data_IF_043369999050
#
_entry.id   IF_043369999050
#
_cell.length_a   1.000
_cell.length_b   1.000
_cell.length_c   1.000
_cell.angle_alpha   90.00
_cell.angle_beta   90.00
_cell.angle_gamma   90.00
#
_symmetry.space_group_name_H-M   'P 1'
#
loop_
_entity.id
_entity.type
_entity.pdbx_description
1 polymer ?
#
# COMPACT_ATOMS: atom_id res chain seq x y z
N UNK A 1 24.46 -22.98 16.71
CA UNK A 1 24.35 -22.45 14.95
C UNK A 1 23.75 -21.49 15.76
N UNK A 2 24.04 -20.07 15.53
CA UNK A 2 22.98 -18.71 15.91
C UNK A 2 22.20 -18.75 15.12
N UNK A 3 20.85 -18.46 14.89
CA UNK A 3 20.51 -18.26 14.05
C UNK A 3 19.52 -16.79 14.48
N UNK A 4 18.90 -16.08 14.14
CA UNK A 4 18.27 -15.24 14.00
C UNK A 4 16.69 -15.09 13.31
N UNK A 5 15.61 -14.80 13.45
CA UNK A 5 14.46 -14.56 12.66
C UNK A 5 13.80 -12.82 12.84
N UNK A 6 14.77 -12.36 11.60
CA UNK A 6 14.23 -10.69 11.31
C UNK A 6 13.04 -10.80 10.84
N UNK A 7 12.15 -9.74 11.17
CA UNK A 7 10.63 -9.69 10.17
C UNK A 7 10.45 -8.54 10.41
N UNK A 8 9.39 -7.88 9.58
CA UNK A 8 8.41 -7.16 9.85
C UNK A 8 7.29 -7.02 9.33
N UNK A 9 5.98 -6.90 10.18
CA UNK A 9 4.60 -7.63 10.15
C UNK A 9 3.60 -6.38 10.34
N UNK A 10 2.89 -5.80 9.23
CA UNK A 10 1.67 -4.82 9.68
C UNK A 10 1.10 -5.59 10.62
N UNK A 11 0.36 -4.77 11.43
CA UNK A 11 -0.89 -4.74 12.24
C UNK A 11 -1.88 -4.20 11.32
N UNK A 12 -3.02 -3.98 12.13
CA UNK A 12 -4.24 -3.26 11.68
C UNK A 12 -4.99 -3.85 10.50
N UNK A 13 -5.81 -2.88 9.42
CA UNK A 13 -6.35 -3.58 8.42
C UNK A 13 -5.46 -4.37 7.32
N UNK A 14 -5.95 -5.40 6.95
CA UNK A 14 -5.29 -6.16 5.95
C UNK A 14 -6.01 -7.02 5.16
N UNK A 15 -5.69 -6.88 3.84
CA UNK A 15 -6.38 -7.88 2.81
C UNK A 15 -6.36 -9.48 3.34
N UNK A 16 -7.38 -9.61 3.60
CA UNK A 16 -7.32 -11.46 4.13
C UNK A 16 -8.42 -12.16 2.94
N UNK A 17 -7.96 -12.97 2.07
CA UNK A 17 -8.75 -13.74 1.22
C UNK A 17 -9.96 -13.29 0.91
N UNK A 18 -10.01 -11.91 -0.13
CA UNK A 18 -10.72 -11.76 -0.83
C UNK A 18 -11.42 -10.18 0.24
N UNK A 19 -10.80 -10.13 1.38
CA UNK A 19 -11.65 -8.90 2.15
C UNK A 19 -10.81 -8.50 3.30
N UNK A 20 -11.07 -7.30 3.28
CA UNK A 20 -10.39 -5.95 4.83
C UNK A 20 -10.81 -6.32 6.22
N UNK A 21 -9.43 -6.81 6.46
CA UNK A 21 -9.72 -7.65 7.64
C UNK A 21 -8.64 -6.56 9.35
N UNK A 22 -9.43 -6.69 9.80
CA UNK A 22 -8.51 -6.10 11.18
C UNK A 22 -7.56 -7.49 11.80
N UNK A 23 -6.54 -7.34 11.76
CA UNK A 23 -5.61 -8.19 12.38
C UNK A 23 -4.92 -7.58 13.35
N UNK A 24 -5.07 -8.43 14.86
CA UNK A 24 -4.17 -8.08 15.99
C UNK A 24 -2.80 -8.85 15.85
N UNK A 25 -2.39 -9.83 14.93
CA UNK A 25 -1.25 -10.30 14.69
C UNK A 25 -1.20 -10.57 13.26
N UNK A 26 -0.15 -9.60 12.79
CA UNK A 26 -0.15 -9.86 11.42
C UNK A 26 0.86 -10.89 10.44
N UNK A 27 0.45 -10.99 9.27
CA UNK A 27 0.62 -12.46 9.07
C UNK A 27 2.01 -12.90 8.74
N UNK A 28 2.94 -12.32 8.33
CA UNK A 28 4.82 -12.54 8.81
C UNK A 28 4.78 -12.76 10.30
N UNK A 29 4.48 -12.14 11.28
CA UNK A 29 4.80 -12.28 12.87
C UNK A 29 4.07 -13.44 13.10
N UNK A 30 2.72 -14.48 12.49
CA UNK A 30 2.10 -15.85 12.53
C UNK A 30 3.58 -16.76 12.28
N UNK A 31 4.07 -16.46 10.58
CA UNK A 31 4.21 -17.22 10.33
C UNK A 31 6.09 -17.04 10.96
N UNK A 32 6.79 -16.26 11.12
CA UNK A 32 7.96 -16.13 12.43
C UNK A 32 8.15 -16.63 13.65
N UNK A 33 6.35 -16.59 14.38
CA UNK A 33 6.97 -17.66 15.25
C UNK A 33 6.81 -19.16 14.99
N UNK A 34 5.83 -19.36 13.75
CA UNK A 34 5.84 -20.51 13.28
C UNK A 34 7.51 -21.42 13.54
N UNK A 35 8.06 -20.40 12.15
CA UNK A 35 9.72 -20.48 12.24
C UNK A 35 10.10 -20.93 13.32
N UNK A 36 10.27 -20.16 14.37
CA UNK A 36 11.05 -20.24 15.86
C UNK A 36 10.47 -21.30 16.41
N UNK A 37 9.32 -21.74 16.47
CA UNK A 37 9.14 -23.08 17.03
C UNK A 37 10.05 -24.35 16.50
N UNK A 38 10.12 -24.01 15.57
CA UNK A 38 10.70 -25.54 14.29
C UNK A 38 12.20 -25.21 14.60
N UNK A 39 12.83 -24.00 14.29
CA UNK A 39 13.93 -23.82 14.98
C UNK A 39 14.41 -22.59 16.18
N UNK A 40 15.33 -23.99 16.61
CA UNK A 40 15.84 -22.95 18.32
C UNK A 40 16.55 -21.62 17.88
N UNK A 41 15.80 -20.34 17.46
CA UNK A 41 16.30 -19.16 17.32
C UNK A 41 15.30 -18.16 17.98
N UNK A 42 16.43 -16.91 17.88
CA UNK A 42 16.48 -15.33 18.31
C UNK A 42 15.39 -14.92 17.23
N UNK A 43 14.39 -14.25 17.89
CA UNK A 43 12.94 -13.44 17.58
C UNK A 43 12.99 -11.62 17.07
N UNK A 44 13.44 -11.47 16.06
CA UNK A 44 13.11 -9.74 16.05
C UNK A 44 12.59 -9.18 14.87
N UNK A 45 11.42 -8.52 15.69
CA UNK A 45 10.84 -7.59 15.30
C UNK A 45 11.70 -6.25 14.46
N UNK A 46 11.50 -6.21 13.07
CA UNK A 46 11.55 -4.62 12.20
C UNK A 46 10.30 -3.78 12.77
N UNK A 47 10.73 -2.51 13.82
CA UNK A 47 9.65 -1.52 14.01
C UNK A 47 9.73 -0.56 12.96
N UNK A 48 9.01 -0.09 12.33
CA UNK A 48 8.59 1.65 10.87
C UNK A 48 9.23 2.70 11.97
N UNK A 49 9.69 3.84 11.42
CA UNK A 49 10.16 4.68 12.21
C UNK A 49 8.44 5.63 11.69
N UNK A 50 7.88 5.63 10.98
CA UNK A 50 6.54 6.16 10.95
C UNK A 50 5.75 4.95 10.51
N UNK A 51 4.71 4.83 11.73
CA UNK A 51 3.76 3.65 11.51
C UNK A 51 2.96 3.88 10.08
N UNK A 52 2.45 2.65 9.18
CA UNK A 52 1.71 2.39 8.27
C UNK A 52 0.24 2.82 9.04
N UNK A 53 -0.86 3.84 8.19
CA UNK A 53 -2.30 4.65 8.61
C UNK A 53 -2.86 2.86 8.46
N UNK A 54 -3.63 2.83 9.41
CA UNK A 54 -4.44 1.48 10.00
C UNK A 54 -5.51 1.55 8.66
N UNK A 55 -5.92 2.45 8.13
CA UNK A 55 -6.82 2.57 6.99
C UNK A 55 -6.18 1.49 5.61
N UNK A 56 -6.59 0.52 4.99
CA UNK A 56 -5.97 0.00 3.46
C UNK A 56 -6.63 0.92 2.90
N UNK A 57 -7.83 1.47 2.77
CA UNK A 57 -8.13 2.32 1.56
C UNK A 57 -7.74 3.69 1.96
N UNK A 58 -6.88 4.12 1.61
CA UNK A 58 -6.28 5.69 2.17
C UNK A 58 -7.54 6.22 0.93
N UNK A 59 -8.60 6.64 2.00
CA UNK A 59 -9.78 7.91 1.34
C UNK A 59 -9.22 8.73 0.76
N UNK A 60 -9.06 8.70 -0.46
CA UNK A 60 -8.42 9.71 -1.31
C UNK A 60 -8.88 10.95 -0.80
N UNK A 61 -8.91 12.02 0.50
CA UNK A 61 -9.10 13.30 0.21
C UNK A 61 -9.62 13.82 -0.79
N UNK A 62 -10.01 14.37 -1.32
CA UNK A 62 -9.93 15.04 -2.93
C UNK A 62 -9.30 16.62 -2.55
N UNK A 63 -7.91 16.71 -2.36
CA UNK A 63 -7.18 17.93 -2.30
C UNK A 63 -8.07 18.33 -3.42
N UNK A 64 -8.40 19.43 -3.41
CA UNK A 64 -8.36 19.62 -5.14
C UNK A 64 -7.09 20.22 -5.49
N UNK A 65 -6.51 19.57 -6.65
CA UNK A 65 -5.33 19.88 -7.34
C UNK A 65 -5.79 21.23 -8.03
N UNK A 66 -5.20 21.92 -7.36
CA UNK A 66 -5.66 23.73 -7.76
C UNK A 66 -5.21 23.38 -9.46
N UNK A 67 -6.52 23.22 -10.26
CA UNK A 67 -6.73 23.35 -11.31
C UNK A 67 -5.77 24.01 -12.67
N UNK A 68 -4.99 23.99 -12.87
CA UNK A 68 -3.78 24.56 -13.43
C UNK A 68 -3.21 23.63 -15.49
N UNK A 69 -4.10 22.28 -15.10
CA UNK A 69 -3.52 21.82 -16.17
C UNK A 69 -4.97 20.88 -16.66
N UNK A 70 -6.51 21.19 -16.97
CA UNK A 70 -6.96 21.02 -17.85
C UNK A 70 -8.29 21.99 -18.49
N UNK A 71 -7.75 23.47 -18.68
CA UNK A 71 -7.67 24.37 -19.44
C UNK A 71 -7.06 24.60 -20.27
N UNK A 72 -5.79 23.89 -20.80
CA UNK A 72 -5.11 23.59 -21.84
C UNK A 72 -5.47 22.88 -23.11
N UNK A 73 -6.57 22.16 -22.57
CA UNK A 73 -6.95 20.50 -23.52
C UNK A 73 -7.83 21.32 -24.48
N UNK A 74 -8.64 22.14 -24.04
CA UNK A 74 -9.84 22.84 -24.89
C UNK A 74 -9.47 23.51 -26.22
N UNK A 75 -8.12 24.74 -26.25
CA UNK A 75 -7.87 25.42 -27.08
C UNK A 75 -7.65 24.88 -28.31
N UNK A 76 -6.83 23.53 -28.46
CA UNK A 76 -6.71 22.61 -29.55
C UNK A 76 -7.88 22.06 -30.44
N UNK A 77 -9.08 22.01 -30.12
CA UNK A 77 -9.98 21.34 -30.78
C UNK A 77 -10.86 22.37 -31.82
N UNK A 78 -10.95 23.78 -31.63
CA UNK A 78 -11.27 24.61 -32.38
C UNK A 78 -10.41 25.19 -33.40
N UNK A 79 -9.53 24.57 -33.85
CA UNK A 79 -8.54 24.73 -35.07
C UNK A 79 -8.16 23.79 -36.40
N UNK A 80 -9.30 22.60 -35.83
CA UNK A 80 -8.82 21.59 -36.35
C UNK A 80 -10.36 21.42 -37.70
N UNK A 81 -10.74 22.48 -37.97
CA UNK A 81 -12.05 22.98 -39.04
C UNK A 81 -11.35 23.26 -40.49
N UNK A 82 -10.37 21.84 -41.15
CA UNK A 82 -10.11 22.05 -42.83
C UNK A 82 -9.87 21.07 -43.13
N UNK A 83 -10.19 20.30 -44.32
CA UNK A 83 -9.56 19.17 -44.66
C UNK A 83 -10.13 17.38 -44.21
N UNK A 84 -11.35 17.44 -44.79
CA UNK A 84 -11.75 16.20 -45.55
C UNK A 84 -10.96 15.88 -46.50
N UNK A 85 -11.27 14.79 -46.84
CA UNK A 85 -11.43 13.29 -46.71
C UNK A 85 -10.53 12.25 -47.62
N UNK A 86 -10.62 11.03 -47.17
CA UNK A 86 -10.38 10.37 -48.01
C UNK A 86 -11.69 8.41 -47.20
#
# INVERSE_FOLDING_TARGET
>A
MNTLIAYYSRRGQNYVSGSIKDLKIGNTEAVAKMIQAQMDADLFEIETVDTYPDDYMPSFHFVPMRAVAWDTAKRTSERSVLLQPC
#
